data_IF_570519381148
#
_entry.id   IF_570519381148
#
_cell.length_a   1.000
_cell.length_b   1.000
_cell.length_c   1.000
_cell.angle_alpha   90.00
_cell.angle_beta   90.00
_cell.angle_gamma   90.00
#
_symmetry.space_group_name_H-M   'P 1'
#
loop_
_entity.id
_entity.type
_entity.pdbx_description
1 polymer ?
#
# COMPACT_ATOMS: atom_id res chain seq x y z
N UNK A 1 12.30 12.64 1.87
CA UNK A 1 10.80 12.40 2.05
C UNK A 1 11.24 10.97 3.24
N UNK A 2 10.59 11.05 4.83
CA UNK A 2 10.70 10.21 5.63
C UNK A 2 9.84 9.47 5.55
N UNK A 3 9.98 7.81 5.71
CA UNK A 3 9.31 6.98 5.22
C UNK A 3 8.33 6.63 6.99
N UNK A 4 6.94 6.24 6.83
CA UNK A 4 6.27 5.77 8.05
C UNK A 4 6.28 4.22 7.96
N UNK A 5 6.96 4.13 8.90
CA UNK A 5 6.97 2.60 9.65
C UNK A 5 5.61 1.88 9.61
N UNK A 6 5.19 0.65 9.27
CA UNK A 6 4.27 -0.34 9.65
C UNK A 6 4.39 -0.94 10.37
N UNK A 7 3.63 -0.79 11.93
CA UNK A 7 3.83 -1.47 13.17
C UNK A 7 3.50 -2.73 13.21
N UNK A 8 2.02 -2.78 12.57
CA UNK A 8 1.27 -4.25 13.37
C UNK A 8 0.56 -4.31 12.37
N UNK A 9 -0.18 -5.37 11.40
CA UNK A 9 -1.26 -5.90 10.57
C UNK A 9 -2.80 -6.14 11.75
N UNK A 10 -3.26 -4.74 11.32
CA UNK A 10 -4.59 -4.76 12.43
C UNK A 10 -5.71 -6.01 11.84
N UNK A 11 -6.18 -6.38 10.44
CA UNK A 11 -7.08 -7.08 9.75
C UNK A 11 -6.06 -7.46 8.47
N UNK A 12 -6.39 -8.97 7.94
CA UNK A 12 -6.36 -9.37 6.85
C UNK A 12 -7.72 -10.40 6.13
N UNK A 13 -7.92 -10.11 4.83
CA UNK A 13 -9.23 -10.79 4.22
C UNK A 13 -8.54 -12.62 4.19
N UNK A 14 -7.71 -12.71 3.76
CA UNK A 14 -7.02 -14.04 3.18
C UNK A 14 -5.55 -14.08 3.33
N UNK A 15 -4.77 -15.00 4.01
CA UNK A 15 -3.39 -15.28 3.76
C UNK A 15 -2.83 -16.28 3.91
N UNK A 16 -1.68 -16.95 3.11
CA UNK A 16 -1.29 -17.72 3.15
C UNK A 16 -0.31 -18.13 4.54
N UNK A 17 -0.37 -19.18 4.65
CA UNK A 17 0.66 -19.51 6.12
C UNK A 17 1.99 -19.20 6.27
N UNK A 18 2.79 -19.32 5.01
CA UNK A 18 3.79 -19.26 4.34
C UNK A 18 4.28 -17.79 3.88
N UNK A 19 3.53 -17.03 3.23
CA UNK A 19 3.56 -15.93 2.69
C UNK A 19 2.16 -14.96 3.88
N UNK A 20 2.71 -14.96 5.13
CA UNK A 20 1.76 -13.84 5.93
C UNK A 20 1.80 -12.87 5.74
N UNK A 21 0.54 -12.07 5.85
CA UNK A 21 0.60 -10.31 6.12
C UNK A 21 1.66 -9.36 6.38
N UNK A 22 2.54 -10.11 7.75
CA UNK A 22 3.19 -9.68 8.51
C UNK A 22 4.46 -9.21 8.24
N UNK A 23 4.84 -9.71 6.67
CA UNK A 23 5.73 -9.94 5.94
C UNK A 23 5.69 -8.48 5.48
N UNK A 24 4.82 -7.50 5.37
CA UNK A 24 4.57 -7.00 4.63
C UNK A 24 4.98 -5.40 5.54
N UNK A 25 5.17 -5.76 7.11
CA UNK A 25 5.89 -5.24 7.94
C UNK A 25 7.36 -4.81 7.48
N UNK A 26 8.21 -5.97 7.40
CA UNK A 26 9.58 -5.74 7.18
C UNK A 26 9.52 -6.18 5.33
N UNK A 27 9.79 -5.08 4.51
CA UNK A 27 10.00 -5.17 3.29
C UNK A 27 11.33 -5.27 2.67
N UNK A 28 11.90 -5.36 3.60
CA UNK A 28 13.90 -5.69 3.41
C UNK A 28 14.25 -6.99 3.76
N UNK A 29 13.25 -7.94 4.08
CA UNK A 29 13.24 -9.19 4.69
C UNK A 29 13.18 -10.05 3.21
N UNK A 30 12.49 -9.24 2.47
CA UNK A 30 12.32 -10.12 0.92
C UNK A 30 11.23 -11.20 1.11
N UNK A 31 10.22 -11.13 2.33
CA UNK A 31 8.90 -11.65 2.58
C UNK A 31 7.80 -10.94 1.66
N UNK A 32 6.69 -12.06 1.68
CA UNK A 32 5.40 -11.27 0.70
C UNK A 32 4.46 -11.56 1.26
N UNK A 33 3.18 -10.95 0.97
CA UNK A 33 2.03 -11.13 1.32
C UNK A 33 1.53 -11.65 0.27
N UNK A 34 0.52 -13.22 0.64
CA UNK A 34 -0.30 -13.59 -0.86
C UNK A 34 -1.79 -14.34 0.33
N UNK A 35 -2.81 -14.26 -0.81
CA UNK A 35 -3.69 -15.02 -0.23
C UNK A 35 -3.55 -16.06 -0.08
N UNK A 36 -4.56 -17.06 0.60
CA UNK A 36 -4.47 -18.80 1.11
C UNK A 36 -4.93 -19.45 -0.12
N UNK A 37 -5.25 -19.28 -1.19
CA UNK A 37 -5.54 -20.00 -1.95
C UNK A 37 -5.95 -19.56 -3.68
N UNK A 38 -6.36 -20.02 -4.92
CA UNK A 38 -6.29 -19.64 -6.02
C UNK A 38 -7.76 -19.19 -6.18
N UNK A 39 -8.40 -18.60 -7.27
CA UNK A 39 -9.46 -17.48 -7.30
C UNK A 39 -10.12 -16.97 -6.47
N UNK A 40 -9.28 -16.33 -5.55
CA UNK A 40 -9.61 -15.20 -4.96
C UNK A 40 -9.35 -13.82 -5.83
N UNK A 41 -10.38 -13.44 -5.89
CA UNK A 41 -10.75 -12.47 -6.91
C UNK A 41 -10.34 -11.23 -6.16
N UNK A 42 -10.35 -10.76 -4.74
CA UNK A 42 -9.93 -9.87 -3.73
C UNK A 42 -9.83 -10.04 -2.95
N UNK A 43 -8.09 -9.28 -2.41
CA UNK A 43 -7.76 -9.16 -1.01
C UNK A 43 -7.65 -8.00 -0.37
N UNK A 44 -7.51 -8.18 0.79
CA UNK A 44 -7.09 -6.51 2.01
C UNK A 44 -6.56 -7.05 2.95
N UNK A 45 -5.94 -5.97 3.18
CA UNK A 45 -4.89 -6.07 4.39
C UNK A 45 -5.34 -4.58 5.10
N UNK A 46 -5.58 -4.71 6.38
CA UNK A 46 -5.03 -3.10 7.34
C UNK A 46 -4.13 -2.94 8.20
N UNK A 47 -3.55 -2.25 7.79
CA UNK A 47 -1.72 -1.73 8.64
C UNK A 47 -1.98 -0.92 9.60
N UNK A 48 -1.32 -0.82 10.68
CA UNK A 48 -0.88 0.14 11.52
C UNK A 48 0.41 0.94 11.07
N UNK A 49 0.31 2.22 11.13
CA UNK A 49 1.59 3.09 10.94
C UNK A 49 2.40 3.34 11.87
N UNK A 50 3.36 3.50 12.15
CA UNK A 50 3.68 3.87 13.19
C UNK A 50 3.99 5.60 14.30
N UNK A 51 3.11 5.98 12.78
CA UNK A 51 2.64 7.86 13.40
C UNK A 51 1.66 8.27 12.23
N UNK A 52 0.52 8.47 13.29
CA UNK A 52 0.04 9.58 12.63
C UNK A 52 0.33 10.84 11.58
N UNK A 53 0.13 10.41 10.33
CA UNK A 53 1.00 11.99 9.81
C UNK A 53 0.32 12.11 8.20
N UNK A 54 0.59 12.99 7.43
CA UNK A 54 0.36 13.20 6.25
C UNK A 54 0.77 12.15 4.91
N UNK A 55 0.09 11.76 4.20
CA UNK A 55 0.97 10.47 3.22
C UNK A 55 0.84 11.12 1.93
N UNK A 56 2.46 11.43 1.39
CA UNK A 56 2.58 11.85 0.27
C UNK A 56 2.97 10.89 -0.78
N UNK A 57 3.50 10.09 -0.77
CA UNK A 57 3.86 9.04 -1.44
C UNK A 57 3.89 7.55 -0.97
N UNK A 58 3.12 6.88 -1.91
CA UNK A 58 3.27 5.24 -1.88
C UNK A 58 3.99 3.97 -2.47
N UNK A 59 4.92 3.60 -2.63
CA UNK A 59 5.59 2.53 -3.27
C UNK A 59 4.95 1.25 -3.06
N UNK A 60 4.71 0.63 -4.01
CA UNK A 60 4.29 -0.68 -4.28
C UNK A 60 4.49 -1.81 -4.53
N UNK A 61 5.67 -2.40 -4.57
CA UNK A 61 5.77 -4.09 -5.01
C UNK A 61 4.86 -4.91 -5.00
N UNK A 62 4.23 -5.15 -6.34
CA UNK A 62 3.22 -6.23 -6.99
C UNK A 62 3.68 -7.61 -6.18
N UNK A 63 2.93 -8.55 -6.27
CA UNK A 63 3.07 -10.31 -6.45
C UNK A 63 1.71 -10.65 -7.06
N UNK A 64 1.51 -10.26 -8.25
CA UNK A 64 0.52 -10.78 -9.21
C UNK A 64 -1.53 -10.50 -9.00
N UNK A 65 -1.24 -9.04 -8.41
CA UNK A 65 -2.08 -8.35 -8.39
C UNK A 65 -2.43 -7.56 -9.86
N UNK A 66 -3.32 -7.21 -10.33
CA UNK A 66 -4.03 -6.69 -11.00
C UNK A 66 -3.88 -5.41 -11.31
N UNK A 67 -5.09 -5.29 -9.71
CA UNK A 67 -4.92 -3.42 -9.45
C UNK A 67 -4.36 -3.39 -8.08
N UNK A 68 -4.66 -2.44 -7.26
CA UNK A 68 -4.17 -1.73 -6.06
C UNK A 68 -5.09 -0.36 -5.86
N UNK A 69 -5.78 -0.45 -4.68
CA UNK A 69 -6.51 0.76 -4.21
C UNK A 69 -6.07 0.86 -2.62
N UNK A 70 -5.74 1.88 -2.88
CA UNK A 70 -5.08 2.17 -1.17
C UNK A 70 -6.51 3.28 -0.28
N UNK A 71 -7.03 3.00 0.64
CA UNK A 71 -7.45 3.46 1.55
C UNK A 71 -6.68 4.15 2.88
N UNK A 72 -7.11 5.39 4.03
CA UNK A 72 -6.55 5.69 5.32
C UNK A 72 -7.75 5.59 5.95
N UNK A 73 -7.43 5.46 7.29
CA UNK A 73 -8.10 5.93 8.52
C UNK A 73 -7.98 5.63 9.60
N UNK A 74 -8.55 6.18 10.47
CA UNK A 74 -8.22 6.62 12.01
C UNK A 74 -8.73 5.58 12.84
N UNK A 75 -7.88 5.17 13.55
CA UNK A 75 -8.29 4.15 15.11
C UNK A 75 -9.06 4.61 15.72
N UNK A 76 -9.13 6.19 15.62
CA UNK A 76 -9.93 6.63 16.79
C UNK A 76 -11.41 6.25 16.21
N UNK A 77 -12.14 5.98 14.90
CA UNK A 77 -13.08 5.32 14.55
C UNK A 77 -13.33 6.15 12.64
N UNK A 78 -14.30 5.98 12.47
CA UNK A 78 -14.60 6.57 10.87
C UNK A 78 -14.47 5.47 10.22
N UNK A 79 -15.26 6.56 8.96
CA UNK A 79 -14.93 5.39 7.48
C UNK A 79 -13.31 5.62 7.28
N UNK A 80 -13.13 4.29 6.52
CA UNK A 80 -11.94 4.69 5.54
C UNK A 80 -12.14 5.36 4.49
N UNK A 81 -11.12 6.50 3.52
CA UNK A 81 -11.43 7.39 2.91
C UNK A 81 -10.12 6.92 1.66
N UNK A 82 -10.19 6.94 0.07
CA UNK A 82 -9.54 6.66 -0.69
C UNK A 82 -8.37 7.71 -0.91
N UNK A 83 -7.42 6.99 -0.75
CA UNK A 83 -6.20 8.09 -0.90
C UNK A 83 -5.20 7.49 -2.18
N UNK A 84 -5.39 6.29 -2.81
CA UNK A 84 -4.88 6.06 -4.15
C UNK A 84 -6.02 4.96 -4.52
N UNK A 85 -7.13 5.56 -5.97
CA UNK A 85 -7.71 5.04 -6.66
C UNK A 85 -7.10 3.93 -7.19
N UNK A 86 -8.33 3.29 -7.94
CA UNK A 86 -7.69 2.00 -8.27
C UNK A 86 -6.87 1.99 -9.35
N UNK A 87 -5.83 1.74 -9.30
CA UNK A 87 -4.67 2.00 -10.45
C UNK A 87 -4.17 0.12 -10.50
N UNK A 88 -3.39 0.11 -11.96
CA UNK A 88 -3.49 -1.14 -12.55
C UNK A 88 -1.98 -1.37 -12.29
N UNK A 89 -1.69 -2.21 -11.79
CA UNK A 89 -0.38 -3.15 -11.51
C UNK A 89 0.11 -3.77 -12.91
N UNK A 90 -0.71 -4.99 -13.42
CA UNK A 90 -0.72 -5.56 -14.94
C UNK A 90 -1.98 -5.26 -15.39
N UNK A 91 -1.48 -5.47 -16.90
CA UNK A 91 -2.81 -5.29 -17.99
C UNK A 91 -3.76 -6.81 -18.02
N UNK A 92 -4.72 -7.05 -18.54
CA UNK A 92 -5.28 -8.39 -18.36
C UNK A 92 -4.24 -9.26 -19.48
N UNK A 93 -3.99 -8.64 -20.32
CA UNK A 93 -2.52 -9.79 -20.70
C UNK A 93 -1.57 -10.15 -20.28
N UNK A 94 -0.75 -9.72 -19.47
CA UNK A 94 0.27 -10.28 -18.42
C UNK A 94 -0.56 -11.10 -17.49
N UNK A 95 -1.98 -10.92 -16.89
CA UNK A 95 -2.58 -11.00 -15.58
C UNK A 95 -2.54 -12.67 -15.75
N UNK A 96 -3.13 -12.64 -17.36
CA UNK A 96 -3.50 -14.07 -18.05
C UNK A 96 -2.26 -15.15 -18.23
N UNK A 97 -1.08 -14.66 -18.87
CA UNK A 97 0.08 -15.25 -18.98
C UNK A 97 0.79 -15.01 -17.28
N UNK A 98 0.76 -14.31 -16.41
CA UNK A 98 1.72 -14.26 -15.55
C UNK A 98 3.10 -13.56 -15.81
N UNK A 99 2.99 -12.88 -16.67
CA UNK A 99 4.29 -12.05 -16.98
C UNK A 99 4.96 -10.84 -15.70
N UNK A 100 5.78 -10.55 -15.58
CA UNK A 100 6.35 -9.34 -15.07
C UNK A 100 5.11 -9.23 -13.35
N UNK A 101 4.69 -10.42 -13.08
CA UNK A 101 4.05 -10.52 -11.70
C UNK A 101 4.53 -9.55 -10.75
N UNK A 102 6.06 -9.10 -10.53
CA UNK A 102 6.34 -8.10 -9.35
C UNK A 102 6.84 -6.74 -10.16
N UNK A 103 5.87 -6.36 -10.57
CA UNK A 103 6.44 -5.15 -11.36
C UNK A 103 6.33 -3.73 -9.75
N UNK A 104 7.49 -3.12 -9.67
CA UNK A 104 7.09 -2.17 -8.49
C UNK A 104 6.47 -0.83 -9.38
N UNK A 105 5.63 0.16 -9.05
CA UNK A 105 5.10 1.55 -8.97
C UNK A 105 5.42 2.09 -7.99
N UNK A 106 5.42 3.78 -8.55
CA UNK A 106 5.95 4.68 -7.45
C UNK A 106 4.54 5.21 -7.41
N UNK A 107 4.13 5.70 -6.63
CA UNK A 107 2.82 6.44 -6.59
C UNK A 107 3.47 8.05 -5.79
N UNK A 108 3.55 8.85 -6.75
CA UNK A 108 3.63 10.46 -5.81
C UNK A 108 2.57 11.08 -5.79
N UNK A 109 2.09 12.20 -5.37
CA UNK A 109 1.07 12.82 -4.93
C UNK A 109 0.22 13.68 -6.03
N UNK A 110 0.86 13.42 -7.41
CA UNK A 110 -0.34 13.86 -8.48
C UNK A 110 -1.24 12.38 -8.78
N UNK A 111 -0.99 11.49 -8.19
CA UNK A 111 -1.65 10.00 -8.28
C UNK A 111 -2.37 10.09 -6.90
N UNK A 112 -2.47 10.48 -5.64
CA UNK A 112 -3.26 10.49 -5.12
C UNK A 112 -4.31 11.57 -4.54
N UNK A 113 -5.50 11.08 -4.15
CA UNK A 113 -6.78 12.16 -4.09
C UNK A 113 -5.95 13.44 -2.89
N UNK A 114 -5.91 14.38 -3.40
CA UNK A 114 -5.43 15.52 -2.32
C UNK A 114 -6.10 15.59 -0.85
N UNK A 115 -7.24 15.77 -0.96
CA UNK A 115 -7.66 15.85 0.81
C UNK A 115 -7.77 14.25 1.37
N UNK A 116 -7.73 13.40 1.10
CA UNK A 116 -6.95 12.70 2.25
C UNK A 116 -5.64 12.79 2.33
N UNK A 117 -5.02 13.17 1.32
CA UNK A 117 -3.22 12.78 1.49
C UNK A 117 -3.10 14.11 2.67
N UNK A 118 -3.85 15.41 2.27
CA UNK A 118 -3.24 16.20 3.28
C UNK A 118 -3.57 15.91 5.05
N UNK A 119 -4.86 15.08 5.26
CA UNK A 119 -5.13 14.49 6.55
C UNK A 119 -4.26 13.63 7.10
N UNK A 120 -4.29 13.78 8.34
CA UNK A 120 -3.21 12.67 9.65
C UNK A 120 -3.76 11.32 9.52
N UNK A 121 -3.17 9.99 9.19
CA UNK A 121 -3.84 8.86 9.09
C UNK A 121 -3.07 8.10 10.12
N UNK A 122 -3.46 6.83 10.98
CA UNK A 122 -2.58 6.02 11.80
C UNK A 122 -3.21 4.71 11.32
N UNK A 123 -3.46 4.44 10.11
CA UNK A 123 -4.37 3.13 9.46
C UNK A 123 -4.04 2.97 7.89
N UNK A 124 -3.61 2.22 7.27
CA UNK A 124 -3.65 1.99 5.74
C UNK A 124 -4.11 0.85 5.56
N UNK A 125 -5.08 0.69 4.54
CA UNK A 125 -6.06 -0.59 4.02
C UNK A 125 -5.65 -0.25 2.86
N UNK A 126 -4.63 -1.55 2.15
CA UNK A 126 -4.73 -2.04 0.74
C UNK A 126 -5.90 -3.33 0.44
N UNK A 127 -5.83 -2.92 -0.69
CA UNK A 127 -7.13 -3.52 -1.49
C UNK A 127 -6.68 -3.91 -2.79
N UNK A 128 -6.46 -5.40 -3.20
CA UNK A 128 -5.81 -6.02 -4.23
C UNK A 128 -7.16 -6.63 -4.67
N UNK A 129 -6.88 -6.35 -6.33
CA UNK A 129 -7.54 -7.72 -7.45
C UNK A 129 -7.27 -7.82 -8.55
N UNK A 130 -7.46 -8.82 -9.08
CA UNK A 130 -7.30 -10.14 -9.59
C UNK A 130 -7.91 -10.64 -10.45
N UNK A 131 -9.06 -9.80 -11.32
CA UNK A 131 -10.13 -10.62 -12.15
C UNK A 131 -9.57 -11.73 -13.20
N UNK A 132 -8.78 -11.06 -13.90
CA UNK A 132 -7.98 -11.99 -15.05
C UNK A 132 -7.50 -13.03 -14.94
N UNK A 133 -7.15 -13.71 -13.86
CA UNK A 133 -6.22 -15.26 -13.57
C UNK A 133 -6.99 -15.13 -12.27
N UNK A 134 -7.37 -16.51 -12.09
CA UNK A 134 -7.80 -17.53 -11.21
C UNK A 134 -7.26 -18.71 -10.75
N UNK A 135 -6.44 -18.92 -11.92
CA UNK A 135 -5.62 -20.27 -11.14
C UNK A 135 -4.16 -20.21 -10.55
N UNK A 136 -4.16 -18.44 -10.27
CA UNK A 136 -2.94 -18.48 -8.81
C UNK A 136 -3.44 -17.87 -8.14
N UNK A 137 -2.71 -17.93 -6.63
CA UNK A 137 -2.60 -16.91 -5.92
C UNK A 137 -1.65 -15.90 -6.10
N UNK A 138 -2.46 -14.95 -5.63
CA UNK A 138 -1.96 -13.12 -5.59
C UNK A 138 -1.78 -12.60 -4.59
N UNK A 139 -1.03 -11.28 -4.71
CA UNK A 139 -1.13 -10.53 -2.99
C UNK A 139 -0.02 -9.60 -3.26
N UNK A 140 0.87 -9.24 -2.18
CA UNK A 140 2.11 -8.13 -2.61
C UNK A 140 3.39 -8.48 -2.17
N UNK A 141 4.35 -8.09 -2.74
CA UNK A 141 5.88 -8.13 -2.03
C UNK A 141 5.98 -6.76 -0.91
N UNK A 142 5.60 -5.58 -1.40
CA UNK A 142 5.57 -4.63 -0.33
C UNK A 142 4.41 -3.41 -0.47
N UNK A 143 4.45 -2.53 0.66
CA UNK A 143 3.85 -1.47 0.42
C UNK A 143 4.93 -0.55 1.28
N UNK A 144 4.83 0.72 0.66
CA UNK A 144 5.97 1.20 1.96
C UNK A 144 5.48 2.75 1.93
N UNK A 145 5.28 3.77 2.90
CA UNK A 145 4.30 4.67 2.37
C UNK A 145 5.36 5.93 3.43
N UNK A 146 5.00 7.09 2.33
CA UNK A 146 6.13 8.30 2.70
C UNK A 146 5.35 9.58 3.36
N UNK A 147 5.76 10.42 4.34
CA UNK A 147 5.46 11.44 4.96
C UNK A 147 6.19 12.76 3.96
N UNK A 148 5.18 13.98 3.56
CA UNK A 148 6.12 15.02 2.91
C UNK A 148 7.55 15.12 3.62
N UNK A 149 8.64 15.52 2.90
CA UNK A 149 9.95 16.51 3.71
C UNK A 149 9.41 17.51 4.82
N UNK A 150 10.15 17.19 5.99
CA UNK A 150 9.72 18.30 6.69
C UNK A 150 10.38 19.71 6.26
N UNK A 151 9.88 20.57 5.93
CA UNK A 151 10.05 21.87 5.58
C UNK A 151 11.28 22.38 6.59
N UNK A 152 12.35 22.30 6.68
CA UNK A 152 13.21 23.44 7.23
C UNK A 152 12.86 24.59 7.44
N UNK A 153 12.37 25.41 8.49
CA UNK A 153 11.88 26.47 8.94
C UNK A 153 13.38 26.70 8.21
N UNK A 154 13.58 28.07 7.03
CA UNK A 154 14.50 28.85 6.95
C UNK A 154 14.60 30.34 7.78
N UNK A 155 15.22 29.70 8.93
CA UNK A 155 15.74 30.31 10.01
C UNK A 155 15.99 31.79 9.59
N UNK A 156 15.51 32.82 10.03
CA UNK A 156 15.53 33.94 8.87
C UNK A 156 16.54 34.57 8.82
N UNK A 157 17.41 35.02 7.52
CA UNK A 157 18.72 36.21 7.64
C UNK A 157 17.61 37.32 6.81
N UNK A 158 16.81 37.76 7.57
CA UNK A 158 16.53 39.40 8.08
C UNK A 158 17.62 39.88 8.82
N UNK A 159 18.80 40.48 8.37
CA UNK A 159 19.80 41.09 9.31
C UNK A 159 20.26 42.11 8.42
N UNK A 160 20.20 43.71 8.05
CA UNK A 160 20.62 45.11 8.49
C UNK A 160 20.85 45.31 6.65
#
# INVERSE_FOLDING_TARGET
>A
MPEIPLTRVVSVSSADPRHPAENLLRPDDGGRWRGAAAGEKQLSVVLELGSSRPIHSLHIGNDGAAFVEVLVGSSSGGDFQVLLPSAALMSPSESRAGVEPRRVRLFGPDSLVKSPAQATWDRLRVVLSQPYCQSRPFGLSFVRVFSAPEEEEEEGKGEV
#
